data_IF_771715257814
#
_entry.id   IF_771715257814
#
_cell.length_a   1.000
_cell.length_b   1.000
_cell.length_c   1.000
_cell.angle_alpha   90.00
_cell.angle_beta   90.00
_cell.angle_gamma   90.00
#
_symmetry.space_group_name_H-M   'P 1'
#
loop_
_entity.id
_entity.type
_entity.pdbx_description
1 polymer ?
#
# COMPACT_ATOMS: atom_id res chain seq x y z
N UNK A 1 40.95 2.88 22.29
CA UNK A 1 39.48 2.13 22.66
C UNK A 1 38.33 3.17 22.71
N UNK A 2 38.16 3.95 22.05
CA UNK A 2 37.13 4.70 21.95
C UNK A 2 36.05 4.40 21.36
N UNK A 3 35.04 4.79 22.23
CA UNK A 3 33.58 3.96 22.56
C UNK A 3 32.83 5.16 20.65
N UNK A 4 32.65 4.42 19.87
CA UNK A 4 31.76 5.25 18.82
C UNK A 4 30.23 5.31 19.66
N UNK A 5 29.71 6.04 21.43
CA UNK A 5 28.21 6.52 21.16
C UNK A 5 28.35 7.60 20.49
N UNK A 6 28.00 7.39 19.24
CA UNK A 6 27.31 9.05 18.68
C UNK A 6 26.15 8.12 18.15
N UNK A 7 24.52 8.48 18.40
CA UNK A 7 23.97 8.60 17.34
C UNK A 7 22.15 8.58 17.94
N UNK A 8 21.94 8.16 18.96
CA UNK A 8 20.46 8.18 19.05
C UNK A 8 19.83 9.19 19.15
N UNK A 9 20.55 10.57 19.42
CA UNK A 9 19.56 11.56 19.98
C UNK A 9 20.05 12.35 18.50
N UNK A 10 20.70 12.29 17.73
CA UNK A 10 20.63 12.91 16.69
C UNK A 10 19.80 12.31 15.37
N UNK A 11 19.24 10.86 15.73
CA UNK A 11 18.58 10.25 14.80
C UNK A 11 16.47 11.21 14.88
N UNK A 12 16.91 10.92 16.51
CA UNK A 12 15.34 11.21 17.05
C UNK A 12 15.20 12.95 16.27
N UNK A 13 16.11 13.53 15.85
CA UNK A 13 16.12 15.27 15.56
C UNK A 13 15.66 15.49 13.63
N UNK A 14 15.89 14.14 13.37
CA UNK A 14 15.68 14.18 11.72
C UNK A 14 14.13 13.79 11.64
N UNK A 15 13.06 14.64 10.96
CA UNK A 15 12.02 14.08 10.37
C UNK A 15 11.90 13.19 9.54
N UNK A 16 11.16 12.67 9.16
CA UNK A 16 10.59 12.14 7.89
C UNK A 16 8.97 12.34 7.09
N UNK A 17 8.77 13.22 6.09
CA UNK A 17 7.71 12.71 5.75
C UNK A 17 7.34 11.44 5.33
N UNK A 18 5.89 11.11 5.73
CA UNK A 18 4.94 10.29 5.22
C UNK A 18 4.00 11.01 4.30
N UNK A 19 3.68 10.26 2.64
CA UNK A 19 2.66 10.60 2.01
C UNK A 19 1.59 9.24 1.65
N UNK A 20 0.81 9.34 2.34
CA UNK A 20 -0.20 8.43 2.22
C UNK A 20 -1.22 8.48 0.83
N UNK A 21 -1.19 7.50 -0.01
CA UNK A 21 -2.48 8.12 -1.57
C UNK A 21 -3.35 7.22 -1.31
N UNK A 22 -4.05 7.06 -1.49
CA UNK A 22 -5.40 6.54 -1.23
C UNK A 22 -6.59 7.05 -2.76
N UNK A 23 -6.97 5.62 -3.28
CA UNK A 23 -7.74 6.28 -4.33
C UNK A 23 -9.19 5.59 -3.65
N UNK A 24 -10.26 6.03 -3.70
CA UNK A 24 -11.40 5.83 -3.46
C UNK A 24 -12.15 4.54 -4.71
N UNK A 25 -12.81 3.65 -4.71
CA UNK A 25 -13.85 3.11 -5.84
C UNK A 25 -14.15 3.89 -6.15
N UNK A 26 -14.78 3.94 -7.58
CA UNK A 26 -15.53 4.71 -8.63
C UNK A 26 -17.14 4.59 -8.23
N UNK A 27 -17.87 5.76 -7.24
CA UNK A 27 -19.39 5.84 -7.82
C UNK A 27 -19.95 4.89 -8.72
N UNK A 28 -19.68 4.23 -9.80
CA UNK A 28 -20.75 3.69 -10.57
C UNK A 28 -20.24 2.20 -10.73
N UNK A 29 -18.85 1.65 -9.96
CA UNK A 29 -18.51 0.40 -9.14
C UNK A 29 -20.07 -0.01 -9.14
N UNK A 30 -19.63 -1.71 -9.25
CA UNK A 30 -20.36 -2.39 -8.91
C UNK A 30 -20.09 -3.99 -8.42
N UNK A 31 -20.81 -5.14 -7.48
CA UNK A 31 -20.32 -6.06 -6.74
C UNK A 31 -19.47 -5.81 -5.68
N UNK A 32 -18.12 -6.62 -5.78
CA UNK A 32 -16.79 -6.17 -4.53
C UNK A 32 -16.79 -4.55 -4.41
N UNK A 33 -16.34 -4.05 -6.36
CA UNK A 33 -15.98 -2.63 -5.86
C UNK A 33 -16.77 -1.71 -5.50
N UNK A 34 -18.30 -2.14 -5.48
CA UNK A 34 -19.18 -0.91 -4.71
C UNK A 34 -19.24 -1.04 -2.78
N UNK A 35 -18.61 -2.36 -2.66
CA UNK A 35 -18.49 -2.21 -1.52
C UNK A 35 -17.02 -2.00 -0.80
N UNK A 36 -16.43 -1.03 -1.19
CA UNK A 36 -15.20 0.04 -0.94
C UNK A 36 -14.06 -0.57 -1.20
N UNK A 37 -13.90 -1.99 -2.10
CA UNK A 37 -12.85 -2.53 -2.82
C UNK A 37 -11.65 -2.84 -3.92
N UNK A 38 -12.43 -1.76 -4.86
CA UNK A 38 -11.54 -1.37 -5.78
C UNK A 38 -10.90 -0.33 -5.94
N UNK A 39 -10.51 0.49 -4.94
CA UNK A 39 -9.82 1.42 -4.49
C UNK A 39 -8.53 1.22 -4.09
N UNK A 40 -7.24 2.07 -4.04
CA UNK A 40 -6.34 1.52 -3.66
C UNK A 40 -5.78 2.36 -2.79
N UNK A 41 -4.53 1.60 -1.81
CA UNK A 41 -4.07 2.38 -0.43
C UNK A 41 -2.30 2.13 -0.76
N UNK A 42 -1.67 3.20 -0.75
CA UNK A 42 -0.03 2.95 -1.35
C UNK A 42 0.60 3.94 0.20
N UNK A 43 1.86 3.80 0.45
CA UNK A 43 2.95 5.12 0.79
C UNK A 43 3.57 5.41 0.64
N UNK A 44 4.26 6.11 0.67
CA UNK A 44 5.55 6.89 0.68
C UNK A 44 6.07 7.24 1.69
N UNK A 45 7.66 6.64 2.10
CA UNK A 45 8.19 7.06 3.16
C UNK A 45 9.31 8.41 2.38
N UNK A 46 9.28 9.27 2.95
CA UNK A 46 10.12 10.18 1.75
C UNK A 46 9.89 10.11 0.44
N UNK A 47 10.87 9.99 -0.31
CA UNK A 47 10.99 9.71 -1.91
C UNK A 47 10.43 8.26 -2.49
N UNK A 48 10.69 7.58 -1.48
CA UNK A 48 10.38 5.94 -2.03
C UNK A 48 8.85 5.65 -1.95
N UNK A 49 8.47 5.29 -2.68
CA UNK A 49 6.73 4.72 -2.77
C UNK A 49 6.70 3.28 -2.61
N UNK A 50 6.11 2.64 -1.96
CA UNK A 50 5.71 1.35 -1.60
C UNK A 50 3.94 1.05 -1.81
N UNK A 51 3.72 -0.09 -2.40
CA UNK A 51 2.12 -0.67 -2.50
C UNK A 51 2.36 -1.92 -2.44
N UNK A 52 0.80 -2.85 -2.28
CA UNK A 52 0.93 -3.60 -2.44
C UNK A 52 -0.82 -4.12 -2.84
N UNK A 53 -0.82 -5.12 -4.16
CA UNK A 53 -2.09 -5.54 -4.37
C UNK A 53 -1.72 -7.08 -5.23
N UNK A 54 -2.79 -7.32 -5.99
CA UNK A 54 -2.87 -8.72 -6.25
C UNK A 54 -2.00 -8.60 -7.56
N UNK A 55 -1.62 -9.62 -8.11
CA UNK A 55 -0.84 -10.40 -9.33
C UNK A 55 -1.69 -11.19 -10.36
N UNK A 56 -2.08 -11.20 -11.33
CA UNK A 56 -3.03 -11.53 -12.26
C UNK A 56 -2.18 -12.06 -13.44
N UNK A 57 -1.07 -11.96 -13.57
CA UNK A 57 -0.21 -11.88 -14.82
C UNK A 57 0.25 -13.48 -15.19
N UNK A 58 -0.69 -13.79 -16.18
CA UNK A 58 -0.93 -14.99 -16.69
C UNK A 58 0.48 -14.88 -17.36
N UNK A 59 1.72 -14.72 -17.56
CA UNK A 59 3.18 -14.96 -18.21
C UNK A 59 3.83 -15.40 -16.84
N UNK A 60 3.57 -14.68 -15.76
CA UNK A 60 4.44 -14.99 -14.46
C UNK A 60 4.67 -16.30 -14.00
N UNK A 61 5.58 -16.61 -13.72
CA UNK A 61 5.68 -18.18 -12.40
C UNK A 61 5.62 -17.65 -11.03
N UNK A 62 4.80 -17.87 -10.40
CA UNK A 62 4.95 -18.07 -9.25
C UNK A 62 5.69 -19.00 -7.98
N UNK A 63 6.53 -18.67 -7.31
CA UNK A 63 7.68 -19.41 -6.74
C UNK A 63 6.74 -19.35 -5.25
N UNK A 64 6.13 -20.37 -4.80
CA UNK A 64 5.97 -20.74 -3.58
C UNK A 64 6.32 -20.27 -2.30
N UNK A 65 7.50 -20.88 -2.50
CA UNK A 65 8.57 -20.10 -1.41
C UNK A 65 8.20 -18.80 -1.00
N UNK A 66 8.42 -18.42 -2.01
CA UNK A 66 8.55 -16.35 -1.91
C UNK A 66 7.17 -15.87 -1.56
N UNK A 67 6.58 -16.36 -1.99
CA UNK A 67 4.82 -15.76 -1.02
C UNK A 67 4.42 -16.99 0.08
N UNK A 68 5.67 -17.80 0.51
CA UNK A 68 5.35 -18.66 1.37
C UNK A 68 3.49 -19.15 1.63
N UNK A 69 3.04 -19.49 0.39
CA UNK A 69 1.84 -19.32 0.70
C UNK A 69 1.69 -20.81 -0.17
N UNK A 70 0.73 -21.80 -0.21
CA UNK A 70 0.12 -23.32 -0.92
C UNK A 70 -0.97 -22.43 -1.87
N UNK A 71 -0.44 -21.96 -2.92
CA UNK A 71 -0.98 -21.31 -4.18
C UNK A 71 -1.60 -22.30 -4.69
N UNK A 72 -0.94 -23.04 -4.58
CA UNK A 72 -2.17 -24.47 -6.11
C UNK A 72 -2.93 -25.21 -5.41
N UNK A 73 -2.54 -25.40 -3.59
CA UNK A 73 -3.63 -26.04 -2.90
C UNK A 73 -3.31 -27.62 -2.31
N UNK A 74 -2.35 -28.01 -2.59
CA UNK A 74 -1.99 -29.33 -3.04
C UNK A 74 -1.12 -29.90 -1.61
N UNK A 75 -1.16 -29.14 -0.88
CA UNK A 75 -0.79 -29.19 0.47
C UNK A 75 1.03 -28.69 0.93
N UNK A 76 1.58 -28.55 0.24
CA UNK A 76 2.99 -28.19 0.92
C UNK A 76 3.10 -26.45 -0.29
N UNK A 77 4.97 -26.41 0.14
CA UNK A 77 4.68 -24.75 -0.52
C UNK A 77 5.59 -24.94 -1.45
N UNK A 78 6.41 -26.37 -1.80
CA UNK A 78 7.69 -26.28 -2.72
C UNK A 78 7.46 -25.90 -4.24
N UNK A 79 6.43 -25.33 -4.47
CA UNK A 79 6.29 -25.33 -6.15
C UNK A 79 6.19 -24.16 -6.90
N UNK A 80 6.11 -24.39 -8.10
CA UNK A 80 6.66 -23.13 -9.00
C UNK A 80 5.49 -23.22 -9.48
N UNK A 81 4.53 -22.10 -9.68
CA UNK A 81 3.08 -22.26 -10.40
C UNK A 81 2.66 -21.07 -11.51
N UNK A 82 1.95 -21.27 -12.36
CA UNK A 82 1.28 -20.51 -12.98
C UNK A 82 -0.19 -19.75 -12.18
N UNK A 83 -0.99 -18.41 -13.13
CA UNK A 83 -2.23 -17.97 -12.42
C UNK A 83 -2.96 -18.90 -12.47
N UNK A 84 -3.16 -19.72 -13.87
CA UNK A 84 -3.86 -21.32 -14.04
C UNK A 84 -3.75 -22.39 -12.88
N UNK A 85 -2.91 -22.65 -12.22
CA UNK A 85 -2.44 -23.39 -11.27
C UNK A 85 -3.14 -23.77 -10.04
N UNK A 86 -3.83 -21.83 -9.92
CA UNK A 86 -4.57 -21.45 -8.47
C UNK A 86 -5.85 -21.31 -8.61
N UNK A 87 -6.51 -22.33 -7.63
CA UNK A 87 -7.67 -22.31 -7.58
C UNK A 87 -8.04 -21.25 -7.53
N UNK A 88 -9.79 -20.73 -7.86
CA UNK A 88 -9.98 -19.64 -7.39
C UNK A 88 -9.30 -18.18 -7.33
N UNK A 89 -8.27 -18.01 -7.95
CA UNK A 89 -7.51 -16.78 -7.99
C UNK A 89 -8.22 -15.93 -8.33
N UNK A 90 -8.37 -14.93 -7.54
CA UNK A 90 -9.45 -13.73 -8.09
C UNK A 90 -9.45 -13.00 -6.77
N UNK A 91 -10.22 -11.89 -5.87
CA UNK A 91 -9.64 -10.93 -5.24
C UNK A 91 -9.92 -11.61 -3.61
N UNK A 92 -10.31 -12.85 -3.79
CA UNK A 92 -10.52 -13.65 -2.58
C UNK A 92 -9.09 -14.46 -1.98
N UNK A 93 -8.06 -14.66 -3.13
CA UNK A 93 -6.97 -15.32 -2.82
C UNK A 93 -6.04 -15.34 -4.60
N UNK A 94 -5.05 -14.39 -4.33
CA UNK A 94 -4.23 -14.30 -4.98
C UNK A 94 -2.58 -13.95 -4.87
N UNK A 95 -1.87 -14.61 -5.72
CA UNK A 95 -0.66 -13.71 -5.53
C UNK A 95 -0.22 -12.33 -5.40
N UNK A 96 0.15 -11.72 -4.02
CA UNK A 96 1.10 -10.34 -3.93
C UNK A 96 2.07 -9.65 -4.80
N UNK A 97 1.96 -8.64 -5.04
CA UNK A 97 3.14 -7.75 -5.32
C UNK A 97 2.87 -6.15 -5.18
N UNK A 98 4.04 -5.28 -5.60
CA UNK A 98 3.67 -4.03 -5.53
C UNK A 98 3.64 -3.89 -6.72
N UNK A 99 2.22 -3.38 -7.17
CA UNK A 99 0.74 -3.69 -8.12
C UNK A 99 1.40 -2.00 -8.86
N UNK A 100 1.00 -0.79 -8.19
CA UNK A 100 1.41 0.29 -9.31
C UNK A 100 3.03 0.35 -9.11
N UNK A 101 3.49 0.07 -8.63
CA UNK A 101 4.90 0.16 -8.48
C UNK A 101 5.92 -0.77 -9.90
N UNK A 102 4.87 -1.87 -10.10
CA UNK A 102 5.14 -2.57 -11.58
C UNK A 102 4.82 -2.27 -12.50
N UNK A 103 3.64 -1.39 -12.10
CA UNK A 103 2.87 -0.46 -13.32
C UNK A 103 4.02 0.24 -14.18
N UNK A 104 4.59 0.92 -13.39
CA UNK A 104 5.71 2.43 -13.59
C UNK A 104 7.00 1.72 -14.07
N UNK A 105 7.60 0.87 -13.54
CA UNK A 105 9.04 0.28 -13.31
C UNK A 105 8.87 -0.93 -13.26
N UNK A 106 10.08 -2.02 -13.86
CA UNK A 106 10.71 -2.93 -14.00
C UNK A 106 11.24 -3.13 -12.65
N UNK A 107 11.42 -2.09 -12.38
CA UNK A 107 12.38 -1.94 -10.60
C UNK A 107 10.93 -1.44 -9.67
N UNK A 108 10.50 -2.17 -9.03
CA UNK A 108 9.22 -1.29 -7.79
C UNK A 108 9.73 -0.79 -7.19
N UNK A 109 10.76 -1.44 -6.65
CA UNK A 109 11.43 -0.81 -5.32
C UNK A 109 12.32 -0.33 -5.39
N UNK A 110 12.12 1.21 -6.63
CA UNK A 110 12.96 2.06 -6.86
C UNK A 110 12.14 3.05 -7.01
N UNK A 111 10.40 2.94 -7.25
CA UNK A 111 9.85 3.58 -7.66
C UNK A 111 9.70 4.57 -6.46
N UNK A 112 9.61 6.24 -7.52
CA UNK A 112 9.31 6.90 -6.52
C UNK A 112 8.11 7.78 -6.15
N UNK A 113 7.72 8.53 -5.05
CA UNK A 113 6.11 9.41 -5.38
C UNK A 113 6.27 10.42 -6.13
N UNK A 114 7.43 11.00 -6.90
CA UNK A 114 7.26 11.75 -8.30
C UNK A 114 6.71 10.27 -9.11
N UNK A 115 7.47 9.51 -9.59
CA UNK A 115 7.02 8.95 -10.91
C UNK A 115 5.52 8.14 -10.57
N UNK A 116 4.87 8.20 -9.43
CA UNK A 116 3.56 7.61 -8.61
C UNK A 116 2.72 9.13 -9.30
N UNK A 117 2.90 9.94 -8.64
CA UNK A 117 1.87 10.90 -8.75
C UNK A 117 2.27 11.87 -10.42
N UNK A 118 3.10 11.42 -11.26
CA UNK A 118 2.53 11.08 -13.11
C UNK A 118 2.03 10.22 -13.36
N UNK A 119 2.60 8.56 -12.95
CA UNK A 119 1.56 7.79 -13.09
C UNK A 119 -0.04 8.21 -12.55
N UNK A 120 -0.51 8.40 -11.66
CA UNK A 120 -1.69 9.10 -11.30
C UNK A 120 -2.51 9.79 -11.98
N UNK A 121 -1.77 11.34 -12.76
CA UNK A 121 -2.39 12.13 -13.21
C UNK A 121 -2.79 11.59 -14.55
N UNK A 122 -1.82 10.58 -15.10
CA UNK A 122 -2.41 10.32 -16.69
C UNK A 122 -3.99 9.81 -16.92
N UNK A 123 -4.53 9.75 -17.97
CA UNK A 123 -6.16 9.45 -18.23
C UNK A 123 -5.92 7.90 -17.43
N UNK A 124 -7.15 7.93 -17.11
CA UNK A 124 -7.27 6.46 -16.10
C UNK A 124 -7.97 5.66 -17.03
N UNK A 125 -7.45 5.52 -18.66
CA UNK A 125 -7.63 4.64 -19.54
C UNK A 125 -6.11 4.19 -20.41
N UNK A 126 -5.37 4.56 -19.50
CA UNK A 126 -3.59 4.76 -19.56
C UNK A 126 -3.48 3.65 -18.09
N UNK A 127 -4.01 3.89 -16.76
CA UNK A 127 -3.30 3.65 -15.66
C UNK A 127 -4.36 2.93 -14.69
N UNK A 128 -5.66 2.61 -15.51
CA UNK A 128 -6.88 2.09 -14.54
C UNK A 128 -6.98 2.78 -13.12
N UNK A 129 -6.40 4.18 -13.05
CA UNK A 129 -6.50 5.06 -11.89
C UNK A 129 -7.71 5.93 -12.36
N UNK A 130 -9.24 5.32 -11.71
CA UNK A 130 -10.61 6.35 -12.09
C UNK A 130 -10.98 6.55 -11.39
N UNK A 131 -10.96 6.36 -9.81
CA UNK A 131 -11.53 6.82 -8.40
C UNK A 131 -10.80 8.51 -8.60
N UNK A 132 -11.16 8.99 -7.32
CA UNK A 132 -10.95 10.34 -6.36
C UNK A 132 -9.84 9.79 -5.98
N UNK A 133 -8.90 10.51 -5.95
CA UNK A 133 -7.24 10.29 -5.14
C UNK A 133 -6.45 11.47 -4.87
N UNK A 134 -6.95 11.08 -2.90
CA UNK A 134 -6.62 11.59 -2.07
C UNK A 134 -4.68 11.67 -1.66
N UNK A 135 -4.09 12.65 -1.55
CA UNK A 135 -2.65 12.35 -1.01
C UNK A 135 -2.83 13.06 0.14
N UNK A 136 -1.96 12.27 1.58
CA UNK A 136 -2.33 12.56 2.78
C UNK A 136 -0.70 12.54 3.21
N UNK A 137 -0.31 13.53 3.69
CA UNK A 137 1.24 14.23 4.47
C UNK A 137 1.00 14.34 5.79
N UNK A 138 2.10 13.47 6.35
CA UNK A 138 2.40 14.26 7.77
C UNK A 138 3.80 14.00 8.61
N UNK A 139 4.35 14.30 9.45
CA UNK A 139 5.53 14.49 9.53
C UNK A 139 6.06 13.42 10.59
N UNK A 140 6.98 12.50 10.59
CA UNK A 140 7.65 11.56 11.84
C UNK A 140 8.99 11.49 12.25
N UNK A 141 9.01 11.10 13.31
CA UNK A 141 10.61 10.96 13.15
C UNK A 141 11.41 9.37 12.52
N UNK A 142 12.72 10.04 12.07
CA UNK A 142 13.55 9.52 11.37
C UNK A 142 13.44 8.07 11.78
N UNK A 143 13.47 7.50 12.95
CA UNK A 143 13.51 6.19 13.59
C UNK A 143 11.72 5.07 13.39
N UNK A 144 11.03 6.41 13.60
CA UNK A 144 9.70 5.69 12.85
C UNK A 144 9.61 5.33 11.38
N UNK A 145 10.03 6.04 10.71
CA UNK A 145 10.44 6.04 9.56
C UNK A 145 11.15 4.74 8.29
N UNK A 146 12.01 5.04 9.61
CA UNK A 146 13.28 3.67 9.93
C UNK A 146 12.68 2.36 9.77
N UNK A 147 11.40 2.03 10.67
CA UNK A 147 10.41 1.03 11.28
C UNK A 147 9.81 0.62 9.85
N UNK A 148 9.03 1.50 9.57
CA UNK A 148 8.06 1.72 8.52
C UNK A 148 8.60 1.17 7.21
N UNK A 149 9.81 1.58 6.77
CA UNK A 149 11.18 1.13 5.39
C UNK A 149 11.45 -0.37 5.99
N UNK A 150 11.90 -0.77 7.39
CA UNK A 150 12.25 -1.82 7.50
C UNK A 150 10.56 -3.15 7.10
N UNK A 151 9.83 -2.80 7.73
CA UNK A 151 8.33 -3.58 7.04
C UNK A 151 8.09 -3.51 5.67
N UNK A 152 8.71 -2.63 5.05
CA UNK A 152 8.19 -2.80 3.63
C UNK A 152 9.35 -3.36 2.89
N UNK A 153 10.68 -3.43 3.25
CA UNK A 153 11.48 -4.37 2.52
C UNK A 153 11.31 -5.82 2.98
N UNK A 154 11.09 -6.00 4.23
CA UNK A 154 10.57 -7.48 4.61
C UNK A 154 9.28 -7.92 3.87
N UNK A 155 8.23 -7.26 3.55
CA UNK A 155 7.13 -7.56 2.71
C UNK A 155 7.33 -7.96 1.28
N UNK A 156 8.08 -6.50 1.02
CA UNK A 156 8.71 -7.31 -0.43
C UNK A 156 9.68 -8.39 -1.06
N UNK A 157 10.05 -9.01 0.15
CA UNK A 157 10.52 -10.56 0.21
C UNK A 157 9.85 -10.91 0.55
N UNK A 158 8.84 -11.14 1.06
CA UNK A 158 7.65 -12.01 1.37
C UNK A 158 6.34 -11.30 0.88
N UNK A 159 6.01 -11.33 -0.17
CA UNK A 159 4.73 -10.73 -1.11
C UNK A 159 3.51 -11.40 -0.30
N UNK A 160 3.25 -12.55 0.15
CA UNK A 160 2.32 -13.26 0.72
C UNK A 160 1.03 -13.62 -0.37
N UNK A 161 -0.21 -13.77 0.32
CA UNK A 161 -1.28 -14.15 -0.89
C UNK A 161 -2.23 -12.63 -0.17
N UNK A 162 -2.51 -11.98 -1.59
CA UNK A 162 -3.39 -10.90 -1.60
C UNK A 162 -4.90 -11.42 -1.40
N UNK A 163 -5.78 -10.91 0.11
CA UNK A 163 -7.05 -11.30 -0.06
C UNK A 163 -7.86 -10.31 0.12
N UNK A 164 -9.42 -9.90 -0.37
CA UNK A 164 -10.12 -8.80 0.17
C UNK A 164 -10.91 -9.79 1.37
N UNK A 165 -10.60 -10.55 1.89
CA UNK A 165 -11.39 -11.72 2.75
C UNK A 165 -11.90 -10.42 4.17
N UNK A 166 -12.95 -10.01 4.66
CA UNK A 166 -13.04 -9.16 5.77
C UNK A 166 -12.10 -10.09 6.84
N UNK A 167 -11.17 -9.17 7.92
CA UNK A 167 -11.00 -9.15 8.93
C UNK A 167 -9.54 -10.03 9.15
N UNK A 168 -8.95 -11.01 7.82
CA UNK A 168 -8.02 -11.63 7.62
C UNK A 168 -7.59 -11.72 6.57
N UNK A 169 -8.39 -10.99 5.58
CA UNK A 169 -7.12 -10.40 4.04
C UNK A 169 -6.42 -9.89 4.64
N UNK A 170 -5.20 -9.92 3.44
CA UNK A 170 -3.93 -9.11 3.60
C UNK A 170 -4.37 -8.34 2.43
N UNK A 171 -4.47 -6.98 2.18
CA UNK A 171 -4.86 -6.33 1.13
C UNK A 171 -3.81 -4.59 1.13
N UNK A 172 -4.26 -3.68 -0.02
CA UNK A 172 -2.97 -2.83 -0.08
C UNK A 172 -3.81 -1.68 1.22
N UNK A 173 -5.14 -1.65 1.87
CA UNK A 173 -4.92 -0.96 2.94
C UNK A 173 -4.65 -1.59 4.00
N UNK A 174 -4.66 -2.81 4.33
CA UNK A 174 -3.86 -3.58 5.73
C UNK A 174 -2.73 -3.64 5.87
N UNK A 175 -1.93 -3.65 4.58
CA UNK A 175 -0.47 -3.60 3.87
C UNK A 175 -0.18 -2.70 4.67
N UNK A 176 -0.83 -0.98 4.53
CA UNK A 176 -0.30 0.22 4.78
C UNK A 176 -0.70 0.52 6.14
N UNK A 177 -1.75 0.38 6.96
CA UNK A 177 -2.30 0.23 8.22
C UNK A 177 -0.85 -1.04 9.10
N UNK A 178 -0.31 -1.58 8.94
CA UNK A 178 0.58 -2.87 9.25
C UNK A 178 1.87 -1.60 9.01
N UNK A 179 2.14 -1.55 7.86
CA UNK A 179 3.39 -0.72 8.15
C UNK A 179 3.65 0.61 8.90
N UNK A 180 2.23 1.07 9.01
CA UNK A 180 2.41 2.26 10.15
C UNK A 180 2.52 1.54 11.76
N UNK A 181 1.63 0.88 12.36
CA UNK A 181 1.71 0.22 13.57
C UNK A 181 2.77 -0.09 13.68
N UNK A 182 3.94 -0.49 12.57
CA UNK A 182 5.15 -0.83 12.96
C UNK A 182 6.44 -0.40 12.78
N UNK A 183 5.74 1.63 12.54
CA UNK A 183 6.64 2.16 12.67
C UNK A 183 6.17 3.19 14.15
N UNK A 184 5.34 2.66 14.93
CA UNK A 184 4.63 3.37 16.40
C UNK A 184 3.43 4.56 16.08
N UNK A 185 2.35 3.89 14.71
CA UNK A 185 1.49 4.66 14.76
C UNK A 185 0.22 4.04 14.63
N UNK A 186 -0.10 4.04 15.76
CA UNK A 186 -1.28 2.99 16.13
C UNK A 186 -2.80 3.47 16.63
N UNK A 187 -2.46 4.53 16.01
CA UNK A 187 -4.31 5.44 16.82
C UNK A 187 -4.79 5.09 15.09
N UNK A 188 -5.14 3.96 14.65
CA UNK A 188 -5.56 3.53 13.54
C UNK A 188 -6.80 2.45 13.75
N UNK A 189 -7.87 2.54 13.36
CA UNK A 189 -9.05 1.66 13.77
C UNK A 189 -8.49 0.55 12.84
N UNK A 190 -8.64 -0.69 13.36
CA UNK A 190 -8.20 -1.88 12.32
C UNK A 190 -10.06 -2.50 12.29
N UNK A 191 -10.98 -1.84 12.71
CA UNK A 191 -12.20 -2.65 12.13
C UNK A 191 -12.52 -1.87 10.51
N UNK A 192 -11.73 -0.94 10.41
CA UNK A 192 -12.04 -0.29 8.38
C UNK A 192 -10.94 -0.87 7.61
N UNK A 193 -11.54 -1.55 6.55
CA UNK A 193 -10.52 -2.12 5.79
C UNK A 193 -10.89 -1.67 4.60
N UNK A 194 -11.54 -0.54 4.47
CA UNK A 194 -11.38 -0.51 2.96
C UNK A 194 -10.77 1.37 3.08
N UNK A 195 -10.53 1.65 1.78
CA UNK A 195 -10.21 2.95 1.05
C UNK A 195 -10.51 3.90 2.00
N UNK A 196 -11.76 3.81 2.05
CA UNK A 196 -12.68 5.17 2.38
C UNK A 196 -12.53 5.39 3.88
N UNK A 197 -12.24 4.10 4.48
CA UNK A 197 -12.25 4.07 5.71
C UNK A 197 -11.38 4.42 6.20
N UNK A 198 -9.93 3.73 6.11
CA UNK A 198 -8.64 4.66 6.08
C UNK A 198 -8.67 5.76 5.77
N UNK A 199 -9.02 6.37 4.80
CA UNK A 199 -9.15 7.82 4.65
C UNK A 199 -9.76 8.78 5.99
N UNK A 200 -10.64 8.07 6.42
CA UNK A 200 -11.51 8.89 7.62
C UNK A 200 -10.33 9.05 8.71
N UNK A 201 -9.98 7.89 8.98
CA UNK A 201 -9.03 7.69 10.16
C UNK A 201 -7.45 8.62 9.94
N UNK A 202 -7.33 8.35 9.04
CA UNK A 202 -6.04 9.38 8.19
C UNK A 202 -6.13 11.05 8.51
N UNK A 203 -8.13 11.36 8.13
CA UNK A 203 -8.15 12.73 8.83
C UNK A 203 -8.55 13.10 10.01
N UNK A 204 -9.10 12.20 10.86
CA UNK A 204 -9.77 12.50 12.02
C UNK A 204 -8.53 12.57 13.21
N UNK A 205 -7.69 10.64 12.94
CA UNK A 205 -6.77 10.39 13.71
C UNK A 205 -5.30 11.04 13.81
N UNK A 206 -4.67 10.66 12.65
CA UNK A 206 -3.59 10.86 12.35
C UNK A 206 -3.04 12.36 12.49
N UNK A 207 -1.93 12.29 13.19
CA UNK A 207 -1.05 13.45 13.93
C UNK A 207 0.51 13.16 13.61
N UNK A 208 1.05 14.60 13.27
CA UNK A 208 2.65 14.22 13.15
C UNK A 208 3.17 14.06 14.44
N UNK A 209 4.11 13.28 14.22
CA UNK A 209 5.11 12.77 15.80
C UNK A 209 6.27 13.47 15.73
N UNK A 210 6.94 14.13 14.12
CA UNK A 210 8.08 14.66 14.30
C UNK A 210 8.34 15.95 15.24
N UNK A 211 9.74 16.41 15.87
CA UNK A 211 9.85 17.44 16.56
C UNK A 211 9.15 18.97 16.18
N UNK A 212 9.46 19.10 15.07
CA UNK A 212 9.14 20.23 14.58
C UNK A 212 7.55 20.38 14.22
N UNK A 213 6.77 19.30 13.68
CA UNK A 213 5.58 19.03 13.33
C UNK A 213 4.60 18.67 14.57
N UNK A 214 5.05 18.50 15.30
CA UNK A 214 4.38 17.34 16.67
C UNK A 214 2.97 18.09 17.32
N UNK A 215 2.08 17.00 16.67
CA UNK A 215 0.62 17.23 17.13
C UNK A 215 -0.32 18.15 15.77
N UNK A 216 0.58 18.34 14.83
CA UNK A 216 0.06 18.65 13.94
C UNK A 216 -0.92 17.39 12.54
N UNK A 217 -2.33 17.99 12.21
CA UNK A 217 -3.00 17.16 12.14
C UNK A 217 -2.31 17.17 10.30
N UNK A 218 -2.80 15.93 9.95
CA UNK A 218 -2.13 15.38 8.45
C UNK A 218 -2.99 16.35 7.67
N UNK A 219 -2.22 16.91 6.47
CA UNK A 219 -2.43 17.72 5.11
C UNK A 219 -3.14 16.77 4.27
N UNK A 220 -4.37 16.69 3.88
CA UNK A 220 -4.86 16.06 2.95
C UNK A 220 -5.23 17.16 1.76
N UNK A 221 -4.75 16.62 0.50
CA UNK A 221 -5.19 17.00 -0.61
C UNK A 221 -6.13 16.13 -1.87
N UNK A 222 -7.07 16.52 -2.44
CA UNK A 222 -7.07 16.04 -3.72
C UNK A 222 -6.48 16.03 -4.52
N UNK A 223 -5.71 14.96 -5.42
CA UNK A 223 -4.40 14.88 -6.60
C UNK A 223 -5.18 14.95 -7.91
N UNK A 224 -6.42 13.70 -7.57
CA UNK A 224 -7.26 13.58 -8.94
C UNK A 224 -9.16 13.41 -8.84
N UNK A 225 -9.64 13.75 -9.55
CA UNK A 225 -10.92 13.68 -9.58
C UNK A 225 -11.36 12.35 -10.11
N UNK A 226 -12.46 11.98 -9.63
CA UNK A 226 -13.00 10.53 -10.71
C UNK A 226 -13.52 11.05 -11.54
N UNK A 227 -13.28 10.23 -12.51
CA UNK A 227 -13.18 9.88 -14.00
C UNK A 227 -14.75 9.84 -14.59
N UNK A 228 -15.12 11.13 -15.27
CA UNK A 228 -16.83 11.03 -15.05
C UNK A 228 -17.47 10.02 -16.16
N UNK A 229 -16.32 9.81 -17.51
CA UNK A 229 -16.32 9.11 -18.34
C UNK A 229 -16.24 7.34 -17.93
N UNK A 230 -16.11 7.40 -17.24
CA UNK A 230 -15.67 5.65 -16.96
C UNK A 230 -17.09 4.73 -16.51
N UNK A 231 -17.30 3.90 -17.12
CA UNK A 231 -18.41 3.02 -16.77
C UNK A 231 -17.99 1.46 -16.68
N UNK A 232 -18.57 1.08 -15.64
CA UNK A 232 -18.23 -0.52 -15.07
C UNK A 232 -18.13 -1.31 -16.48
N UNK A 233 -17.51 -2.34 -16.26
CA UNK A 233 -17.74 -3.35 -17.45
C UNK A 233 -18.39 -4.10 -16.68
N UNK A 234 -19.16 -4.96 -17.49
CA UNK A 234 -20.52 -5.67 -17.41
C UNK A 234 -19.86 -7.34 -17.60
#
# INVERSE_FOLDING_TARGET
MGALKAQPAKLNKKEMKITIIVELPHSKETGWGAKGLAGHTAMSIGSNFFDYGPDYNENKIFDEKKYEADLNQDGDTDDKVTIYDIPNAGFHFAPGRPWWGEMISSTPRNVTLRQVLNFISKNWKNNNVYGTVYKIEFYVKKLEADKMLEWWTDRYQHLKVYSVEPWTGEQCTTTVKQALAHGGIDDIDWSTLTPDGILEDLKTEIKSTSIKHKGEKAKVTIIKKEATDWKPQN
#
